data_IF_411902647236
#
_entry.id   IF_411902647236
#
_cell.length_a   1.000
_cell.length_b   1.000
_cell.length_c   1.000
_cell.angle_alpha   90.00
_cell.angle_beta   90.00
_cell.angle_gamma   90.00
#
_symmetry.space_group_name_H-M   'P 1'
#
loop_
_entity.id
_entity.type
_entity.pdbx_description
1 polymer ?
#
# COMPACT_ATOMS: atom_id res chain seq x y z
N UNK A 1 -18.42 -2.35 -9.08
CA UNK A 1 -17.43 -1.33 -9.28
C UNK A 1 -16.73 -1.87 -10.55
N UNK A 2 -16.46 -1.03 -11.92
CA UNK A 2 -16.32 -1.32 -12.60
C UNK A 2 -14.68 -1.51 -13.11
N UNK A 3 -14.11 -1.24 -12.04
CA UNK A 3 -12.50 -1.02 -11.89
C UNK A 3 -11.75 -2.11 -11.08
N UNK A 4 -12.37 -2.71 -10.43
CA UNK A 4 -11.99 -4.21 -9.40
C UNK A 4 -12.35 -5.29 -9.86
N UNK A 5 -10.67 -5.94 -10.47
CA UNK A 5 -11.01 -7.65 -10.92
C UNK A 5 -11.79 -8.29 -9.70
N UNK A 6 -12.36 -9.39 -10.40
CA UNK A 6 -12.77 -10.38 -9.85
C UNK A 6 -12.28 -10.91 -8.36
N UNK A 7 -10.82 -11.25 -8.52
CA UNK A 7 -10.11 -11.73 -7.74
C UNK A 7 -9.62 -10.92 -6.37
N UNK A 8 -10.13 -9.60 -6.88
CA UNK A 8 -9.23 -8.15 -6.03
C UNK A 8 -8.38 -7.49 -5.91
N UNK A 9 -7.41 -8.06 -6.70
CA UNK A 9 -5.92 -8.34 -6.94
C UNK A 9 -5.66 -7.11 -8.45
N UNK A 10 -5.71 -5.94 -8.07
CA UNK A 10 -5.24 -4.78 -9.06
C UNK A 10 -3.96 -5.35 -9.65
N UNK A 11 -2.59 -5.66 -8.89
CA UNK A 11 -1.96 -5.77 -9.27
C UNK A 11 -0.82 -7.04 -8.81
N UNK A 12 -0.64 -7.82 -9.55
CA UNK A 12 0.05 -9.50 -8.77
C UNK A 12 1.41 -8.90 -8.50
N UNK A 13 1.84 -9.79 -7.68
CA UNK A 13 3.53 -9.61 -7.22
C UNK A 13 4.32 -9.89 -8.36
N UNK A 14 5.07 -8.68 -8.24
CA UNK A 14 6.44 -7.86 -9.29
C UNK A 14 6.90 -7.58 -8.72
N UNK A 15 8.32 -7.92 -9.01
CA UNK A 15 9.86 -7.75 -8.67
C UNK A 15 10.10 -6.47 -8.64
N UNK A 16 10.55 -5.33 -8.36
CA UNK A 16 11.43 -4.19 -8.81
C UNK A 16 12.85 -4.30 -8.24
N UNK A 17 13.64 -3.91 -9.35
CA UNK A 17 15.10 -3.61 -8.86
C UNK A 17 15.21 -1.69 -7.39
N UNK A 18 15.69 -1.70 -6.57
CA UNK A 18 15.52 -0.27 -6.13
C UNK A 18 17.45 0.22 -6.21
N UNK A 19 16.99 1.65 -5.72
CA UNK A 19 18.63 1.86 -5.98
C UNK A 19 18.60 2.12 -4.74
N UNK A 20 19.41 2.71 -3.90
CA UNK A 20 20.31 3.08 -2.26
C UNK A 20 19.49 3.83 -1.91
N UNK A 21 18.72 3.77 -0.68
CA UNK A 21 18.11 5.23 -0.33
C UNK A 21 16.43 4.83 -0.90
N UNK A 22 16.43 4.40 -1.45
CA UNK A 22 14.64 4.06 -2.01
C UNK A 22 13.57 3.66 -1.09
N UNK A 23 12.68 4.34 -0.60
CA UNK A 23 11.61 4.14 0.09
C UNK A 23 10.64 3.13 -0.61
N UNK A 24 9.97 3.09 0.23
CA UNK A 24 8.29 2.53 -0.35
C UNK A 24 7.45 3.56 -0.99
N UNK A 25 7.53 4.53 -1.42
CA UNK A 25 6.81 5.45 -1.85
C UNK A 25 7.24 5.62 -2.89
N UNK A 26 8.66 5.69 -3.23
CA UNK A 26 9.56 5.60 -4.59
C UNK A 26 9.02 4.25 -5.32
N UNK A 27 8.98 3.14 -4.67
CA UNK A 27 8.64 2.19 -5.74
C UNK A 27 7.41 1.77 -5.86
N UNK A 28 6.04 2.23 -5.25
CA UNK A 28 4.91 2.56 -4.99
C UNK A 28 4.75 3.15 -6.32
N UNK A 29 5.63 4.91 -6.68
CA UNK A 29 5.79 5.38 -7.49
C UNK A 29 5.80 4.75 -9.24
N UNK A 30 6.42 4.17 -9.13
CA UNK A 30 7.60 3.38 -9.99
C UNK A 30 6.76 1.90 -10.67
N UNK A 31 6.03 1.55 -9.62
CA UNK A 31 4.77 0.34 -10.10
C UNK A 31 3.82 0.75 -10.61
N UNK A 32 3.40 2.10 -10.01
CA UNK A 32 2.17 2.84 -10.66
C UNK A 32 2.24 2.99 -12.09
N UNK A 33 3.55 3.79 -12.43
CA UNK A 33 4.03 3.72 -13.41
C UNK A 33 4.07 3.07 -14.98
N UNK A 34 4.59 1.95 -14.47
CA UNK A 34 4.93 0.53 -15.16
C UNK A 34 3.37 0.11 -15.32
N UNK A 35 2.15 -0.11 -14.86
CA UNK A 35 1.09 -0.39 -14.99
C UNK A 35 0.34 0.48 -14.74
N UNK A 36 0.47 1.56 -15.75
CA UNK A 36 -0.54 2.34 -16.21
C UNK A 36 -1.90 2.81 -14.67
N UNK A 37 -1.21 3.30 -13.41
CA UNK A 37 -2.10 2.84 -12.53
C UNK A 37 -2.36 4.08 -12.01
N UNK A 38 -3.34 5.17 -12.09
CA UNK A 38 -3.75 6.03 -11.39
C UNK A 38 -3.16 6.05 -9.44
N UNK A 39 -2.36 7.30 -8.95
CA UNK A 39 -2.15 7.29 -7.93
C UNK A 39 -2.20 8.84 -7.48
N UNK A 40 -2.81 8.77 -6.10
CA UNK A 40 -3.35 10.36 -5.50
C UNK A 40 -2.88 10.22 -4.10
N UNK A 41 -2.04 10.98 -3.32
CA UNK A 41 -1.41 11.17 -2.29
C UNK A 41 -1.97 12.83 -1.84
N UNK A 42 -1.86 12.99 -0.68
CA UNK A 42 -1.83 14.22 0.25
C UNK A 42 -0.93 13.96 0.98
N UNK A 43 -0.31 15.55 1.22
CA UNK A 43 0.62 15.94 2.20
C UNK A 43 0.30 15.85 3.57
N UNK A 44 0.84 15.60 4.66
CA UNK A 44 0.38 15.60 5.70
C UNK A 44 1.57 16.01 6.88
N UNK A 45 2.56 16.31 6.36
CA UNK A 45 3.63 16.95 7.63
C UNK A 45 4.07 17.91 6.05
N UNK A 46 5.36 18.41 7.23
CA UNK A 46 6.18 19.81 6.45
C UNK A 46 7.22 19.14 5.45
N UNK A 47 7.71 17.86 6.10
CA UNK A 47 8.56 17.03 5.72
C UNK A 47 8.39 16.88 3.86
N UNK A 48 9.74 16.21 3.30
CA UNK A 48 9.72 16.24 1.52
C UNK A 48 8.98 15.29 1.69
N UNK A 49 8.80 14.19 2.36
CA UNK A 49 8.17 12.90 2.14
C UNK A 49 6.86 12.51 3.35
N UNK A 50 6.45 13.69 3.32
CA UNK A 50 5.04 13.51 4.41
C UNK A 50 4.05 12.87 3.93
N UNK A 51 3.87 11.62 3.26
CA UNK A 51 2.47 11.90 2.22
C UNK A 51 1.95 10.20 2.46
N UNK A 52 0.43 10.35 2.50
CA UNK A 52 -0.67 9.92 2.99
C UNK A 52 -1.16 9.45 1.57
N UNK A 53 -1.32 8.45 0.81
CA UNK A 53 -1.88 7.43 -0.25
C UNK A 53 -3.34 7.08 -0.13
N UNK A 54 -4.02 8.60 -0.85
CA UNK A 54 -5.23 8.38 -0.77
C UNK A 54 -6.23 8.00 -1.84
N UNK A 55 -5.18 7.56 -3.04
CA UNK A 55 -6.32 6.77 -3.64
C UNK A 55 -4.87 5.76 -4.74
N UNK A 56 -5.31 4.60 -4.98
CA UNK A 56 -4.74 3.77 -5.96
C UNK A 56 -5.51 3.00 -6.99
N UNK A 57 -5.17 3.44 -8.71
CA UNK A 57 -5.97 2.83 -9.21
C UNK A 57 -7.01 2.97 -9.44
N UNK A 58 -7.60 4.29 -8.79
CA UNK A 58 -8.59 5.31 -9.22
C UNK A 58 -10.13 4.61 -8.10
N UNK A 59 -9.30 3.91 -6.95
CA UNK A 59 -9.91 3.67 -5.57
C UNK A 59 -9.34 4.60 -4.90
N UNK A 60 -10.41 5.21 -4.19
CA UNK A 60 -10.12 6.56 -3.35
C UNK A 60 -10.10 5.94 -1.21
N UNK A 61 -9.94 6.50 -0.69
CA UNK A 61 -10.03 6.77 0.71
C UNK A 61 -11.83 6.56 0.40
N UNK A 62 -12.42 6.70 1.58
CA UNK A 62 -13.81 6.82 1.84
C UNK A 62 -14.77 6.02 0.74
N UNK A 63 -14.12 5.59 -0.69
CA UNK A 63 -15.27 5.08 -1.60
C UNK A 63 -16.17 3.58 -1.04
N UNK A 64 -16.08 3.59 -0.12
CA UNK A 64 -16.90 2.22 1.05
C UNK A 64 -17.14 2.98 2.16
N UNK A 65 -16.99 3.84 2.65
CA UNK A 65 -17.30 4.60 3.89
C UNK A 65 -16.45 5.62 4.77
N UNK A 66 -16.73 5.78 5.97
CA UNK A 66 -15.46 6.80 6.78
C UNK A 66 -14.31 6.03 7.26
N UNK A 67 -14.45 4.58 7.50
CA UNK A 67 -13.72 3.95 7.34
C UNK A 67 -12.60 3.17 6.65
N UNK A 68 -12.72 3.47 5.56
CA UNK A 68 -12.10 2.65 4.32
C UNK A 68 -10.98 3.82 3.46
N UNK A 69 -9.75 2.96 3.02
CA UNK A 69 -8.45 3.15 2.53
C UNK A 69 -7.32 2.53 2.24
N UNK A 70 -6.88 2.73 2.23
CA UNK A 70 -5.16 2.32 1.87
C UNK A 70 -4.51 1.79 3.32
N UNK A 71 -3.96 0.98 3.09
CA UNK A 71 -2.81 0.10 4.03
C UNK A 71 -1.58 0.02 3.30
N UNK A 72 -0.55 0.45 3.98
CA UNK A 72 0.97 -0.27 3.28
C UNK A 72 1.85 -1.63 4.66
N UNK A 73 2.03 -2.41 3.69
CA UNK A 73 2.32 -3.27 4.58
C UNK A 73 4.21 -3.76 4.17
N UNK A 74 5.25 -3.73 4.73
CA UNK A 74 6.26 -4.76 4.45
C UNK A 74 6.52 -5.94 5.39
N UNK A 75 6.69 -6.73 5.02
CA UNK A 75 6.76 -8.63 5.63
C UNK A 75 5.42 -9.08 6.11
N UNK A 76 4.58 -8.09 5.85
CA UNK A 76 3.12 -8.23 6.33
C UNK A 76 2.92 -7.54 7.61
N UNK A 77 3.76 -6.60 7.66
CA UNK A 77 3.52 -6.04 9.23
C UNK A 77 2.75 -4.59 8.56
N UNK A 78 2.59 -3.62 9.28
CA UNK A 78 2.43 -2.81 9.19
C UNK A 78 3.47 -1.57 9.65
N UNK A 79 4.07 -0.66 9.08
CA UNK A 79 5.72 -0.11 9.71
C UNK A 79 4.88 1.32 10.26
N UNK A 80 5.49 1.80 11.62
CA UNK A 80 5.18 2.84 12.57
C UNK A 80 5.53 4.18 11.79
N UNK A 81 5.97 4.04 10.59
CA UNK A 81 6.88 5.20 9.68
C UNK A 81 5.60 5.26 8.88
N UNK A 82 5.87 6.80 7.66
CA UNK A 82 5.17 6.90 6.46
C UNK A 82 6.02 5.89 5.19
N UNK A 83 5.07 5.64 4.41
CA UNK A 83 6.24 4.75 3.41
C UNK A 83 7.10 6.19 2.02
N UNK A 84 7.27 6.96 3.02
CA UNK A 84 7.81 8.07 2.04
C UNK A 84 9.13 7.91 3.24
N UNK A 85 9.34 6.98 4.14
CA UNK A 85 10.36 7.29 5.31
C UNK A 85 10.97 5.58 5.66
N UNK A 86 10.57 4.92 4.89
CA UNK A 86 10.73 3.42 5.58
C UNK A 86 11.36 3.22 4.13
N UNK A 87 12.97 3.50 4.28
CA UNK A 87 14.14 3.06 3.12
C UNK A 87 14.10 1.11 2.82
N UNK A 88 13.54 0.72 1.59
CA UNK A 88 13.67 -0.61 1.11
C UNK A 88 14.66 -1.13 1.43
N UNK A 89 14.57 -2.58 1.83
CA UNK A 89 15.81 -3.59 1.42
C UNK A 89 15.32 -4.79 1.05
N UNK A 90 16.80 -5.23 0.35
CA UNK A 90 16.49 -6.34 -0.65
C UNK A 90 15.87 -7.83 0.13
N UNK A 91 14.88 -8.32 -1.11
CA UNK A 91 14.11 -9.37 -0.23
C UNK A 91 12.84 -8.30 0.67
N UNK A 92 12.43 -7.25 0.67
CA UNK A 92 11.45 -6.72 1.48
C UNK A 92 10.40 -7.29 0.57
N UNK A 93 9.07 -7.92 0.68
CA UNK A 93 7.84 -7.76 0.27
C UNK A 93 6.71 -6.48 1.09
N UNK A 94 6.50 -5.69 -0.33
CA UNK A 94 5.38 -4.86 0.15
C UNK A 94 4.08 -5.25 -0.17
N UNK A 95 3.06 -4.45 0.48
CA UNK A 95 1.81 -4.77 -0.09
C UNK A 95 0.76 -3.61 0.12
N UNK A 96 0.05 -3.09 -0.71
CA UNK A 96 -1.11 -2.25 -0.62
C UNK A 96 -2.06 -2.82 -0.50
N UNK A 97 -3.09 -3.07 0.62
CA UNK A 97 -4.08 -3.59 0.77
C UNK A 97 -4.95 -2.34 1.58
N UNK A 98 -6.22 -2.60 0.43
CA UNK A 98 -7.52 -1.43 0.53
C UNK A 98 -8.01 -2.31 1.64
N UNK A 99 -8.85 -1.37 2.53
CA UNK A 99 -9.73 -1.74 3.84
C UNK A 99 -10.86 -0.92 3.73
N UNK A 100 -12.00 -1.41 4.44
CA UNK A 100 -13.09 -1.06 4.92
C UNK A 100 -13.41 -0.90 6.25
N UNK A 101 -12.43 -1.16 6.89
CA UNK A 101 -12.87 -0.91 8.09
C UNK A 101 -11.01 -0.82 9.12
N UNK A 102 -10.39 0.11 8.85
CA UNK A 102 -9.24 0.69 9.37
C UNK A 102 -8.24 -0.43 9.50
N UNK A 103 -8.33 -1.36 9.07
CA UNK A 103 -7.52 -2.78 8.82
C UNK A 103 -7.95 -3.79 9.56
N UNK A 104 -9.51 -3.61 10.32
CA UNK A 104 -9.84 -5.06 11.37
C UNK A 104 -10.27 -6.27 9.93
N UNK A 105 -10.68 -5.52 9.00
CA UNK A 105 -11.02 -6.68 7.57
C UNK A 105 -9.68 -7.39 7.39
N UNK A 106 -8.36 -6.95 7.17
CA UNK A 106 -7.41 -7.19 6.98
C UNK A 106 -6.67 -8.01 8.29
N UNK A 107 -7.39 -8.16 9.30
CA UNK A 107 -6.39 -8.90 10.47
C UNK A 107 -7.60 -10.55 10.74
N UNK A 108 -8.52 -10.71 9.70
CA UNK A 108 -8.72 -11.37 9.65
C UNK A 108 -8.22 -12.80 8.42
N UNK A 109 -7.34 -12.27 7.58
CA UNK A 109 -6.37 -13.07 6.88
C UNK A 109 -5.56 -13.34 7.35
N UNK A 110 -4.75 -13.08 8.91
CA UNK A 110 -3.60 -14.03 9.35
C UNK A 110 -3.55 -13.68 10.73
N UNK A 111 -3.61 -15.13 11.71
CA UNK A 111 -3.71 -15.43 12.41
C UNK A 111 -2.30 -15.32 13.24
N UNK A 112 -2.01 -14.01 14.09
CA UNK A 112 -1.33 -14.03 14.50
C UNK A 112 -0.98 -14.96 15.86
N UNK A 113 -1.85 -16.27 16.35
CA UNK A 113 -1.42 -16.78 17.08
C UNK A 113 -0.39 -17.81 16.60
N UNK A 114 -0.48 -18.21 15.69
CA UNK A 114 -0.10 -19.39 14.45
C UNK A 114 0.43 -19.31 13.20
N UNK A 115 0.61 -17.89 12.90
CA UNK A 115 1.61 -17.66 11.75
C UNK A 115 1.61 -18.45 10.75
N UNK A 116 -0.01 -18.64 9.92
CA UNK A 116 0.00 -19.93 8.77
C UNK A 116 -1.68 -19.01 8.22
N UNK A 117 -1.76 -19.24 7.06
CA UNK A 117 -2.70 -18.91 5.94
C UNK A 117 -3.56 -19.94 6.01
#
# INVERSE_FOLDING_TARGET
SEFIPEDGCILKETTYAFAQDETVYDILVRAVKDNKLHMEKKKTGSGPRDYYICGIANIYEYDWGELSGWMYYVNGESPSVGCGEYHVKDGDRIEWLYTREIGRDLKGSFNMLTGEK
#
